data_IF_787669053754
#
_entry.id   IF_787669053754
#
_cell.length_a   1.000
_cell.length_b   1.000
_cell.length_c   1.000
_cell.angle_alpha   90.00
_cell.angle_beta   90.00
_cell.angle_gamma   90.00
#
_symmetry.space_group_name_H-M   'P 1'
#
loop_
_entity.id
_entity.type
_entity.pdbx_description
1 polymer ?
#
# COMPACT_ATOMS: atom_id res chain seq x y z
N UNK A 1 8.56 3.98 13.88
CA UNK A 1 6.84 3.44 13.86
C UNK A 1 6.59 3.40 12.59
N UNK A 2 6.93 2.04 11.90
CA UNK A 2 6.37 1.44 10.97
C UNK A 2 4.73 0.97 10.46
N UNK A 3 4.84 0.94 9.16
CA UNK A 3 3.24 0.33 9.27
C UNK A 3 3.46 -1.29 8.86
N UNK A 4 2.28 -1.49 9.71
CA UNK A 4 2.31 -2.91 9.48
C UNK A 4 0.82 -3.40 8.38
N UNK A 5 0.04 -2.92 9.15
CA UNK A 5 -1.51 -3.13 7.81
C UNK A 5 -2.63 -2.50 8.29
N UNK A 6 -3.24 -2.35 7.01
CA UNK A 6 -4.51 -1.85 6.82
C UNK A 6 -5.72 -2.60 6.38
N UNK A 7 -6.22 -2.64 7.48
CA UNK A 7 -7.43 -3.56 7.38
C UNK A 7 -9.29 -2.58 7.57
N UNK A 8 -9.55 -3.11 6.06
CA UNK A 8 -11.17 -2.15 5.87
C UNK A 8 -12.06 -3.34 5.71
N UNK A 9 -13.22 -3.07 6.67
CA UNK A 9 -14.69 -4.09 6.46
C UNK A 9 -15.57 -2.90 6.49
N UNK A 10 -16.73 -3.70 6.02
CA UNK A 10 -18.34 -3.36 5.91
C UNK A 10 -18.74 -3.65 6.94
N UNK A 11 -19.35 -3.37 7.74
CA UNK A 11 -19.97 -3.25 9.16
C UNK A 11 -21.01 -3.96 8.53
N UNK A 12 -21.69 -4.91 9.17
CA UNK A 12 -22.74 -5.81 8.44
C UNK A 12 -23.76 -5.70 9.44
N UNK A 13 -23.82 -5.53 10.69
CA UNK A 13 -24.85 -5.32 11.39
C UNK A 13 -24.43 -4.02 12.79
N UNK A 14 -25.40 -3.97 13.55
CA UNK A 14 -25.07 -2.89 14.50
C UNK A 14 -26.01 -1.35 14.50
N UNK A 15 -25.54 -0.32 14.73
CA UNK A 15 -25.81 0.78 14.55
C UNK A 15 -25.11 1.41 13.40
N UNK A 16 -23.94 0.78 13.32
CA UNK A 16 -23.46 1.58 11.97
C UNK A 16 -23.19 0.47 10.97
N UNK A 17 -24.65 -0.18 10.85
CA UNK A 17 -24.53 -1.24 9.72
C UNK A 17 -24.72 -0.16 8.15
N UNK A 18 -23.41 -0.77 7.03
CA UNK A 18 -23.26 -0.43 5.83
C UNK A 18 -22.23 0.82 5.89
N UNK A 19 -21.44 0.92 7.01
CA UNK A 19 -19.88 1.80 7.07
C UNK A 19 -18.95 0.96 7.20
N UNK A 20 -17.87 1.74 6.44
CA UNK A 20 -16.96 0.97 6.60
C UNK A 20 -15.72 1.14 8.02
N UNK A 21 -14.93 0.31 7.99
CA UNK A 21 -14.29 0.49 9.43
C UNK A 21 -13.13 0.04 8.68
N UNK A 22 -11.96 1.20 9.29
CA UNK A 22 -10.83 0.94 8.97
C UNK A 22 -9.95 0.62 10.22
N UNK A 23 -8.88 -0.55 10.44
CA UNK A 23 -7.95 -0.56 11.29
C UNK A 23 -6.66 -0.37 10.59
N UNK A 24 -5.66 0.53 11.53
CA UNK A 24 -4.27 0.59 11.08
C UNK A 24 -3.83 0.04 12.06
N UNK A 25 -2.06 -0.67 11.97
CA UNK A 25 -1.60 -1.56 13.29
C UNK A 25 -0.15 -0.76 12.98
N UNK A 26 0.41 -0.74 13.90
CA UNK A 26 1.85 0.10 13.52
C UNK A 26 3.10 -1.45 14.72
N UNK A 27 4.14 -1.16 14.16
CA UNK A 27 5.04 -2.01 14.36
C UNK A 27 5.45 -1.77 15.96
N UNK A 28 5.13 -0.67 16.78
CA UNK A 28 5.53 -0.24 18.47
C UNK A 28 4.66 -0.23 18.60
N UNK A 29 4.61 -1.21 19.62
CA UNK A 29 3.43 -1.45 21.16
C UNK A 29 1.92 -1.17 20.91
N UNK A 30 1.30 -2.10 20.72
CA UNK A 30 0.01 -1.93 20.67
C UNK A 30 -0.65 -0.84 20.53
N UNK A 31 -0.17 0.24 19.21
CA UNK A 31 -0.95 1.72 18.62
C UNK A 31 -2.09 1.07 17.68
N UNK A 32 -3.14 0.70 17.82
CA UNK A 32 -4.14 -0.09 17.57
C UNK A 32 -5.06 1.11 16.81
N UNK A 33 -4.95 2.28 16.30
CA UNK A 33 -6.01 3.38 15.74
C UNK A 33 -7.21 2.69 14.62
N UNK A 34 -8.30 2.81 15.72
CA UNK A 34 -9.64 2.89 14.62
C UNK A 34 -10.10 3.37 14.39
N UNK A 35 -10.24 4.06 13.01
CA UNK A 35 -10.68 4.85 12.06
C UNK A 35 -12.13 4.58 11.41
N UNK A 36 -13.00 5.63 11.81
CA UNK A 36 -14.45 5.76 11.25
C UNK A 36 -14.27 6.05 9.37
N UNK A 37 -14.35 5.24 8.66
CA UNK A 37 -14.04 5.88 7.57
C UNK A 37 -15.42 5.85 6.55
N UNK A 38 -15.82 7.29 6.05
CA UNK A 38 -16.52 7.54 4.96
C UNK A 38 -16.14 6.60 3.77
N UNK A 39 -17.22 6.51 2.17
CA UNK A 39 -16.96 6.27 1.43
C UNK A 39 -15.96 7.22 0.34
N UNK A 40 -15.89 8.80 1.06
CA UNK A 40 -15.06 9.58 0.44
C UNK A 40 -13.72 9.70 1.03
N UNK A 41 -13.24 9.17 2.31
CA UNK A 41 -11.76 9.18 2.89
C UNK A 41 -11.84 7.42 2.54
N UNK A 42 -12.42 6.64 2.34
CA UNK A 42 -11.71 5.07 1.52
C UNK A 42 -11.28 5.63 -0.45
N UNK A 43 -12.27 5.95 -0.64
CA UNK A 43 -11.91 6.81 -2.78
C UNK A 43 -10.36 7.37 -2.78
N UNK A 44 -10.37 8.27 -1.77
CA UNK A 44 -8.78 8.70 -1.20
C UNK A 44 -8.05 8.12 -0.71
N UNK A 45 -8.28 7.09 -0.06
CA UNK A 45 -7.28 6.14 0.32
C UNK A 45 -6.67 5.15 -0.70
N UNK A 46 -7.50 4.72 -1.35
CA UNK A 46 -7.27 3.59 -2.58
C UNK A 46 -6.78 4.68 -3.86
N UNK A 47 -6.92 5.75 -4.20
CA UNK A 47 -6.29 6.83 -5.50
C UNK A 47 -4.46 6.93 -4.52
N UNK A 48 -4.62 7.19 -3.55
CA UNK A 48 -2.86 6.83 -3.35
C UNK A 48 -2.27 5.93 -2.95
N UNK A 49 -2.96 4.84 -2.93
CA UNK A 49 -2.22 3.48 -2.88
C UNK A 49 -2.31 3.28 -4.35
N UNK A 50 -3.30 2.98 -5.25
CA UNK A 50 -2.85 3.45 -6.75
C UNK A 50 -1.69 3.78 -7.62
N UNK A 51 -1.67 5.52 -6.99
CA UNK A 51 -0.56 6.31 -7.31
C UNK A 51 0.62 5.55 -7.07
N UNK A 52 0.94 5.09 -5.86
CA UNK A 52 1.77 4.71 -5.39
C UNK A 52 2.42 3.12 -5.64
N UNK A 53 1.33 2.59 -5.78
CA UNK A 53 1.76 1.02 -6.33
C UNK A 53 2.60 1.33 -8.15
N UNK A 54 1.81 2.40 -8.70
CA UNK A 54 2.40 2.63 -10.39
C UNK A 54 3.82 3.16 -9.86
N UNK A 55 3.96 3.96 -9.06
CA UNK A 55 5.25 4.47 -8.77
C UNK A 55 6.09 3.24 -8.60
N UNK A 56 6.16 2.47 -7.44
CA UNK A 56 6.71 1.72 -7.06
C UNK A 56 7.21 0.74 -8.80
N UNK A 57 5.90 0.09 -9.14
CA UNK A 57 6.34 -0.68 -10.21
C UNK A 57 7.01 -0.26 -11.43
N UNK A 58 7.00 1.47 -11.64
CA UNK A 58 8.38 1.90 -12.28
C UNK A 58 9.54 1.91 -11.87
N UNK A 59 9.64 2.52 -10.57
CA UNK A 59 11.29 1.84 -9.39
C UNK A 59 11.42 0.53 -10.19
N UNK A 60 10.91 -0.50 -9.73
CA UNK A 60 11.30 -1.30 -9.77
C UNK A 60 11.37 -2.16 -11.73
N UNK A 61 10.96 -1.75 -12.13
CA UNK A 61 11.21 -1.95 -14.18
C UNK A 61 12.30 -0.90 -14.23
N UNK A 62 13.11 0.37 -13.90
CA UNK A 62 13.96 0.70 -13.67
C UNK A 62 15.05 0.34 -13.59
N UNK A 63 15.21 -0.51 -11.76
CA UNK A 63 16.02 -1.03 -11.35
C UNK A 63 16.03 -2.40 -12.56
N UNK A 64 15.54 -3.58 -12.82
CA UNK A 64 14.89 -4.44 -13.67
C UNK A 64 16.38 -4.37 -14.88
N UNK A 65 15.78 -3.14 -15.60
CA UNK A 65 16.34 -2.27 -16.63
C UNK A 65 17.62 -2.32 -16.93
N UNK A 66 18.51 -1.18 -15.24
CA UNK A 66 19.59 -1.06 -15.43
C UNK A 66 20.49 -2.40 -15.23
N UNK A 67 19.87 -3.32 -14.43
CA UNK A 67 20.50 -4.18 -13.93
C UNK A 67 20.90 -5.23 -15.25
N UNK A 68 19.59 -5.76 -16.67
CA UNK A 68 19.88 -6.13 -17.28
C UNK A 68 20.77 -5.52 -18.30
N UNK A 69 21.18 -4.24 -18.32
CA UNK A 69 22.53 -3.30 -19.05
C UNK A 69 23.27 -3.79 -18.47
N UNK A 70 23.94 -3.27 -17.31
CA UNK A 70 24.94 -3.81 -17.09
C UNK A 70 25.40 -5.13 -17.07
N UNK A 71 24.62 -6.54 -16.64
CA UNK A 71 24.99 -7.82 -17.20
C UNK A 71 25.34 -8.12 -18.34
N UNK A 72 24.67 -7.24 -19.39
CA UNK A 72 25.05 -7.03 -20.95
C UNK A 72 26.39 -6.30 -21.47
N UNK A 73 26.54 -5.47 -20.48
CA UNK A 73 28.25 -5.04 -20.81
C UNK A 73 29.47 -5.89 -20.17
N UNK A 74 29.12 -6.85 -19.04
CA UNK A 74 30.00 -7.30 -18.71
C UNK A 74 30.16 -8.91 -19.71
N UNK A 75 28.78 -9.24 -20.23
CA UNK A 75 29.14 -10.25 -21.21
C UNK A 75 29.42 -10.13 -22.35
N UNK A 76 29.93 -8.72 -22.84
CA UNK A 76 30.23 -8.34 -23.96
C UNK A 76 31.91 -7.93 -24.03
N UNK A 77 32.81 -8.24 -22.85
CA UNK A 77 33.85 -8.12 -22.59
C UNK A 77 34.55 -9.28 -22.19
N UNK A 78 34.08 -10.25 -22.71
CA UNK A 78 34.57 -11.57 -22.74
C UNK A 78 34.83 -12.31 -23.92
#
# INVERSE_FOLDING_TARGET
MDFQSLEIEKERFGSNKGNLKGNITFSSDDARINLKLNQSHIDKIFEIVADTMIEVAKEAAQELTVNIIEHKEVLKLD
#
